data_IF_658248388232
#
_entry.id   IF_658248388232
#
_cell.length_a   1.000
_cell.length_b   1.000
_cell.length_c   1.000
_cell.angle_alpha   90.00
_cell.angle_beta   90.00
_cell.angle_gamma   90.00
#
_symmetry.space_group_name_H-M   'P 1'
#
loop_
_entity.id
_entity.type
_entity.pdbx_description
1 polymer ?
#
# COMPACT_ATOMS: atom_id res chain seq x y z
N UNK A 1 -22.62 31.39 1.62
CA UNK A 1 -21.62 29.51 1.69
C UNK A 1 -21.93 29.21 2.84
N UNK A 2 -23.00 27.89 3.09
CA UNK A 2 -23.11 27.12 4.08
C UNK A 2 -21.58 25.93 4.16
N UNK A 3 -21.23 25.54 5.66
CA UNK A 3 -19.67 24.78 5.44
C UNK A 3 -19.82 23.93 4.36
N UNK A 4 -18.61 23.62 4.19
CA UNK A 4 -18.37 22.37 3.06
C UNK A 4 -18.02 21.09 4.17
N UNK A 5 -19.11 20.31 3.68
CA UNK A 5 -19.09 19.18 4.75
C UNK A 5 -18.81 17.89 3.73
N UNK A 6 -18.38 17.13 4.49
CA UNK A 6 -17.97 15.42 3.70
C UNK A 6 -19.10 14.56 3.99
N UNK A 7 -18.83 13.29 3.15
CA UNK A 7 -19.53 12.17 3.73
C UNK A 7 -19.04 11.54 5.09
N UNK A 8 -20.02 10.83 5.77
CA UNK A 8 -19.86 10.56 6.78
C UNK A 8 -18.54 9.61 7.07
N UNK A 9 -17.87 9.41 7.38
CA UNK A 9 -16.41 8.65 7.93
C UNK A 9 -17.58 6.80 7.67
N UNK A 10 -17.10 6.13 7.03
CA UNK A 10 -16.97 4.54 6.90
C UNK A 10 -18.19 4.79 5.84
N UNK A 11 -18.55 5.75 5.08
CA UNK A 11 -19.25 5.51 4.21
C UNK A 11 -18.97 4.55 2.77
N UNK A 12 -19.23 3.50 2.02
CA UNK A 12 -18.99 3.15 0.88
C UNK A 12 -19.00 4.45 -0.11
N UNK A 13 -17.65 4.06 -0.63
CA UNK A 13 -17.25 4.77 -1.92
C UNK A 13 -16.49 3.90 -3.21
N UNK A 14 -16.18 4.83 -4.07
CA UNK A 14 -15.45 4.03 -5.07
C UNK A 14 -16.29 2.42 -6.00
N UNK A 15 -17.67 2.27 -5.93
CA UNK A 15 -18.30 1.72 -6.37
C UNK A 15 -18.06 0.15 -5.00
N UNK A 16 -17.81 0.63 -3.92
CA UNK A 16 -17.53 -0.66 -3.27
C UNK A 16 -16.45 -1.30 -2.81
N UNK A 17 -15.11 -0.21 -3.53
CA UNK A 17 -13.69 -0.59 -3.29
C UNK A 17 -13.16 0.07 -2.12
N UNK A 18 -13.93 0.54 -1.12
CA UNK A 18 -13.36 1.66 -0.30
C UNK A 18 -14.36 2.39 0.73
N UNK A 19 -13.87 2.90 1.76
CA UNK A 19 -14.26 3.35 2.60
C UNK A 19 -14.16 4.91 2.77
N UNK A 20 -14.94 5.88 2.89
CA UNK A 20 -14.71 7.43 3.24
C UNK A 20 -14.34 7.54 4.68
N UNK A 21 -13.11 8.63 4.46
CA UNK A 21 -12.29 9.12 5.56
C UNK A 21 -11.86 10.43 5.43
N UNK A 22 -12.31 11.01 6.49
CA UNK A 22 -12.05 12.64 6.60
C UNK A 22 -12.83 13.45 4.59
N UNK A 23 -13.64 12.94 4.18
CA UNK A 23 -13.82 13.07 2.82
C UNK A 23 -13.59 12.94 1.79
N UNK A 24 -12.45 12.24 1.96
CA UNK A 24 -11.58 10.87 0.74
C UNK A 24 -12.07 9.92 1.07
N UNK A 25 -11.72 9.08 -0.45
CA UNK A 25 -11.90 7.81 -0.57
C UNK A 25 -10.35 7.04 -0.64
N UNK A 26 -9.82 6.33 0.42
CA UNK A 26 -8.53 6.26 0.09
C UNK A 26 -8.40 4.55 0.00
N UNK A 27 -7.52 4.84 -1.53
CA UNK A 27 -8.18 3.02 -2.07
C UNK A 27 -6.07 2.72 -2.27
N UNK A 28 -5.88 1.75 -1.97
CA UNK A 28 -4.03 1.07 -1.78
C UNK A 28 -3.88 1.57 -3.46
N UNK A 29 -4.52 1.29 -5.08
CA UNK A 29 -4.22 1.60 -6.08
C UNK A 29 -3.90 3.51 -5.76
N UNK A 30 -4.69 3.79 -5.43
CA UNK A 30 -4.47 5.77 -5.59
C UNK A 30 -3.31 6.02 -4.69
N UNK A 31 -2.78 5.23 -3.44
CA UNK A 31 -2.30 5.57 -3.07
C UNK A 31 -0.37 5.22 -3.75
N UNK A 32 -0.62 3.70 -4.44
CA UNK A 32 0.22 3.18 -5.32
C UNK A 32 0.73 4.05 -6.28
N UNK A 33 -0.36 5.09 -6.96
CA UNK A 33 -0.23 5.55 -8.11
C UNK A 33 0.37 7.08 -7.86
N UNK A 34 -0.18 7.50 -6.89
CA UNK A 34 0.75 9.09 -5.56
C UNK A 34 2.07 8.63 -5.47
N UNK A 35 2.59 7.67 -5.45
CA UNK A 35 4.42 7.30 -4.87
C UNK A 35 5.26 6.76 -6.41
N UNK A 36 4.55 6.01 -7.35
CA UNK A 36 4.97 5.06 -8.60
C UNK A 36 4.01 5.70 -9.75
N UNK A 37 3.40 6.57 -9.46
CA UNK A 37 2.85 7.52 -11.07
C UNK A 37 1.92 6.30 -11.31
N UNK A 38 1.15 7.39 -12.57
CA UNK A 38 -0.08 6.60 -12.74
C UNK A 38 -0.41 6.04 -13.09
N UNK A 39 0.20 4.64 -13.77
CA UNK A 39 0.34 3.24 -14.42
C UNK A 39 0.41 2.50 -13.53
N UNK A 40 0.66 3.00 -12.24
CA UNK A 40 1.21 2.26 -11.13
C UNK A 40 -0.22 1.09 -10.46
N UNK A 41 -0.57 0.25 -9.94
CA UNK A 41 -1.77 -0.47 -9.50
C UNK A 41 -1.28 -0.86 -8.35
N UNK A 42 -2.34 -1.00 -7.03
CA UNK A 42 -2.37 -1.85 -5.97
C UNK A 42 -1.54 -3.83 -6.43
N UNK A 43 -0.77 -4.16 -5.76
CA UNK A 43 -0.21 -5.89 -5.93
C UNK A 43 -0.90 -6.17 -5.43
N UNK A 44 -0.83 -7.91 -5.96
CA UNK A 44 -1.58 -8.81 -5.63
C UNK A 44 -1.28 -9.46 -4.47
N UNK A 45 -2.04 -9.86 -3.85
CA UNK A 45 -2.22 -10.60 -2.64
C UNK A 45 -1.12 -11.05 -2.11
N UNK A 46 -0.34 -11.94 -2.46
CA UNK A 46 0.99 -12.61 -2.31
C UNK A 46 2.17 -11.71 -1.48
N UNK A 47 2.21 -10.37 -2.73
CA UNK A 47 3.20 -9.65 -2.11
C UNK A 47 2.72 -9.08 -0.30
N UNK A 48 1.44 -8.61 -0.26
CA UNK A 48 1.43 -8.56 1.10
C UNK A 48 1.60 -9.93 2.41
N UNK A 49 1.27 -10.92 1.60
CA UNK A 49 1.01 -12.34 2.23
C UNK A 49 2.34 -12.62 2.59
N UNK A 50 3.19 -12.22 1.49
CA UNK A 50 4.86 -12.92 1.86
C UNK A 50 5.65 -11.89 2.95
N UNK A 51 5.69 -10.64 2.03
CA UNK A 51 6.75 -9.52 2.45
C UNK A 51 6.12 -8.97 3.97
N UNK A 52 4.97 -8.39 4.16
CA UNK A 52 4.22 -7.76 5.45
C UNK A 52 4.27 -9.34 6.65
N UNK A 53 4.39 -10.37 6.24
CA UNK A 53 3.83 -11.35 7.13
C UNK A 53 5.63 -11.57 7.71
N UNK A 54 6.39 -11.71 6.39
CA UNK A 54 8.13 -12.28 7.36
C UNK A 54 8.04 -11.41 7.77
N UNK A 55 7.90 -9.99 7.75
CA UNK A 55 8.50 -8.57 8.46
C UNK A 55 9.56 -8.06 7.95
N UNK A 56 9.70 -7.66 6.47
CA UNK A 56 11.41 -7.24 5.70
C UNK A 56 11.25 -5.85 5.67
N UNK A 57 12.37 -5.30 5.40
CA UNK A 57 12.65 -3.96 5.46
C UNK A 57 11.96 -3.40 4.70
N UNK A 58 11.18 -3.49 3.68
CA UNK A 58 10.36 -3.02 2.85
C UNK A 58 8.82 -3.73 2.64
N UNK A 59 8.34 -4.39 3.69
CA UNK A 59 7.13 -5.13 3.93
C UNK A 59 7.06 -5.48 5.09
N UNK A 60 6.20 -4.58 6.43
CA UNK A 60 6.31 -5.42 7.65
C UNK A 60 5.21 -4.30 8.21
N UNK A 61 4.61 -4.16 9.62
CA UNK A 61 3.65 -3.54 10.14
C UNK A 61 4.35 -2.02 10.87
N UNK A 62 5.33 -1.90 10.47
CA UNK A 62 5.88 -0.71 10.95
C UNK A 62 7.38 -1.32 11.89
N UNK A 63 7.28 -0.31 13.12
CA UNK A 63 8.80 -0.43 13.83
C UNK A 63 8.25 -0.68 15.71
N UNK A 64 8.68 -1.26 16.39
CA UNK A 64 8.52 -1.16 17.61
C UNK A 64 9.08 -0.19 18.45
N UNK A 65 9.05 0.03 20.05
CA UNK A 65 9.50 1.23 20.50
C UNK A 65 11.30 1.07 20.24
N UNK A 66 11.67 -0.05 20.36
CA UNK A 66 13.23 -0.72 20.33
C UNK A 66 13.53 0.09 18.47
N UNK A 67 12.83 -0.15 17.82
CA UNK A 67 13.16 0.16 16.20
C UNK A 67 13.18 -1.20 15.77
N UNK A 68 12.81 -2.56 16.23
CA UNK A 68 12.59 -3.51 15.74
C UNK A 68 11.88 -3.46 14.67
N UNK A 69 11.74 -4.20 13.64
CA UNK A 69 10.60 -4.31 12.04
C UNK A 69 9.66 -5.39 13.40
N UNK A 70 8.25 -4.93 13.04
CA UNK A 70 6.94 -5.65 13.50
C UNK A 70 6.54 -6.54 12.45
N UNK A 71 6.65 -7.74 12.23
CA UNK A 71 5.82 -8.78 11.40
C UNK A 71 4.30 -8.20 11.75
N UNK A 72 3.73 -8.34 10.28
CA UNK A 72 2.40 -8.66 10.70
C UNK A 72 1.80 -10.15 10.88
N UNK A 73 0.39 -9.22 11.35
CA UNK A 73 -0.59 -11.15 11.62
C UNK A 73 -1.14 -10.85 10.14
N UNK A 74 -1.79 -11.94 9.79
CA UNK A 74 -2.34 -12.72 8.18
C UNK A 74 -3.42 -11.81 7.75
N UNK A 75 -4.03 -11.24 9.52
CA UNK A 75 -5.51 -10.51 9.16
C UNK A 75 -5.09 -8.98 9.07
N UNK A 76 -3.42 -8.25 9.42
CA UNK A 76 -3.52 -7.59 9.26
C UNK A 76 -2.51 -7.03 8.44
N UNK A 77 -2.10 -8.32 7.43
CA UNK A 77 -0.99 -7.74 6.13
C UNK A 77 -1.05 -6.97 5.35
N UNK A 78 -2.80 -6.44 4.82
CA UNK A 78 -2.94 -5.29 4.33
C UNK A 78 -2.48 -3.95 4.92
N UNK A 79 -2.40 -3.69 5.89
CA UNK A 79 -2.44 -2.78 6.73
C UNK A 79 -0.94 -2.23 6.76
N UNK A 80 -0.09 -3.30 6.65
CA UNK A 80 1.24 -2.93 6.72
C UNK A 80 1.93 -1.73 5.73
N UNK A 81 3.16 -2.06 5.07
CA UNK A 81 3.81 -1.96 3.69
C UNK A 81 3.19 -1.61 3.00
N UNK A 82 2.69 -0.57 2.21
CA UNK A 82 1.70 -0.52 0.86
C UNK A 82 3.09 -1.16 0.15
N UNK A 83 2.54 -2.52 -0.83
CA UNK A 83 3.07 -3.10 -2.04
C UNK A 83 2.36 -2.67 -2.79
N UNK A 84 2.49 -2.14 -4.41
CA UNK A 84 2.19 -1.46 -5.36
C UNK A 84 2.80 -2.52 -6.79
N UNK A 85 2.42 -2.47 -7.89
CA UNK A 85 2.39 -2.90 -9.15
C UNK A 85 3.22 -2.12 -10.00
N UNK A 86 3.81 -2.41 -11.39
CA UNK A 86 3.56 -1.33 -12.39
C UNK A 86 4.22 0.13 -11.98
N UNK A 87 4.05 0.80 -13.02
CA UNK A 87 3.97 1.97 -12.77
C UNK A 87 5.75 2.73 -13.48
N UNK A 88 6.53 3.37 -12.44
CA UNK A 88 7.76 4.31 -13.03
C UNK A 88 8.65 3.08 -12.02
N UNK A 89 9.90 3.19 -12.31
CA UNK A 89 11.58 2.66 -11.55
C UNK A 89 11.41 3.25 -10.43
N UNK A 90 11.36 4.29 -10.44
CA UNK A 90 11.42 5.17 -9.23
C UNK A 90 10.36 5.97 -8.42
N UNK A 91 10.06 6.36 -7.55
CA UNK A 91 9.11 7.30 -7.01
C UNK A 91 9.31 8.21 -7.78
N UNK A 92 7.81 9.14 -7.79
CA UNK A 92 7.63 10.18 -8.54
C UNK A 92 7.39 11.08 -7.66
N UNK A 93 6.53 10.73 -6.25
CA UNK A 93 6.45 11.46 -4.90
C UNK A 93 7.92 12.17 -4.36
N UNK A 94 7.76 13.44 -3.70
CA UNK A 94 9.20 13.59 -3.41
C UNK A 94 8.91 13.55 -2.00
N UNK A 95 8.10 13.11 -1.15
CA UNK A 95 7.49 13.25 -0.25
C UNK A 95 7.93 11.80 0.59
N UNK A 96 8.75 10.60 -0.26
CA UNK A 96 9.16 9.25 -0.46
C UNK A 96 10.55 10.05 0.26
N UNK A 97 10.95 9.38 1.54
CA UNK A 97 12.56 9.56 1.83
C UNK A 97 13.35 8.69 0.89
N UNK A 98 14.64 9.32 0.63
CA UNK A 98 15.74 8.95 -0.29
C UNK A 98 15.69 6.96 0.63
N UNK A 99 15.00 6.85 0.23
CA UNK A 99 15.21 4.44 0.59
C UNK A 99 15.73 4.27 -0.42
N UNK A 100 16.26 3.38 0.12
CA UNK A 100 16.26 2.05 -1.56
C UNK A 100 15.27 1.51 -1.94
N UNK A 101 14.71 1.27 -2.53
CA UNK A 101 12.86 0.96 -3.49
C UNK A 101 13.78 -0.40 -3.32
N UNK A 102 12.68 -1.76 -3.34
CA UNK A 102 13.12 -2.86 -3.95
C UNK A 102 12.37 -3.52 -4.68
N UNK A 103 12.16 -3.68 -5.51
CA UNK A 103 11.13 -4.50 -6.61
C UNK A 103 11.44 -6.30 -6.49
N UNK A 104 10.75 -6.76 -5.69
CA UNK A 104 10.86 -8.18 -5.62
C UNK A 104 9.49 -8.52 -6.75
N UNK A 105 10.50 -9.78 -7.47
CA UNK A 105 9.34 -10.79 -8.57
C UNK A 105 9.11 -12.04 -7.06
N UNK A 106 7.65 -11.90 -7.24
CA UNK A 106 7.20 -13.29 -6.74
C UNK A 106 6.80 -14.37 -7.47
N UNK A 107 6.92 -15.75 -7.65
CA UNK A 107 5.71 -16.74 -8.26
C UNK A 107 4.69 -17.01 -6.88
N UNK A 108 3.51 -16.97 -7.86
CA UNK A 108 2.54 -17.59 -6.90
C UNK A 108 1.52 -18.27 -8.14
N UNK A 109 1.99 -19.55 -8.01
CA UNK A 109 0.55 -20.34 -9.07
C UNK A 109 1.16 -20.82 -10.90
N UNK A 110 2.30 -20.18 -10.74
CA UNK A 110 2.95 -20.15 -12.04
C UNK A 110 2.81 -18.68 -12.87
N UNK A 111 1.94 -17.82 -12.05
CA UNK A 111 2.24 -16.53 -12.60
C UNK A 111 3.53 -15.77 -11.46
N UNK A 112 3.97 -15.09 -12.15
CA UNK A 112 5.45 -14.07 -11.57
C UNK A 112 4.41 -12.49 -11.24
N UNK A 113 4.69 -11.99 -10.39
CA UNK A 113 3.66 -10.75 -9.81
C UNK A 113 5.04 -9.99 -9.38
N UNK A 114 5.05 -8.60 -9.54
CA UNK A 114 5.70 -7.76 -9.34
C UNK A 114 5.39 -7.08 -8.04
N UNK A 115 6.36 -6.73 -6.79
CA UNK A 115 5.91 -6.16 -5.88
C UNK A 115 6.96 -4.88 -4.93
N UNK A 116 6.74 -3.61 -5.14
CA UNK A 116 7.00 -2.54 -5.23
C UNK A 116 6.85 -2.01 -3.53
#
# INVERSE_FOLDING_TARGET
>A
CPNDLFKKNGAICSGGLGYCFQGQCPLLKTQCQNIWGKDAENANAACYERLNILGTPNGNCGYDNKGDIRKCAIEDSYCGSLQCSDGEKEPVSKDVLPMDFVIYKMNTGGSVHECK
#
